data_IF_293574642920
#
_entry.id   IF_293574642920
#
_cell.length_a   1.000
_cell.length_b   1.000
_cell.length_c   1.000
_cell.angle_alpha   90.00
_cell.angle_beta   90.00
_cell.angle_gamma   90.00
#
_symmetry.space_group_name_H-M   'P 1'
#
loop_
_entity.id
_entity.type
_entity.pdbx_description
1 polymer ?
#
# COMPACT_ATOMS: atom_id res chain seq x y z
N UNK A 1 -23.63 -1.42 9.68
CA UNK A 1 -24.25 -2.99 9.63
C UNK A 1 -23.72 -4.15 8.72
N UNK A 2 -24.05 -5.59 9.51
CA UNK A 2 -23.00 -6.39 8.74
C UNK A 2 -23.86 -7.32 8.13
N UNK A 3 -23.72 -7.72 6.88
CA UNK A 3 -24.44 -8.53 5.73
C UNK A 3 -23.74 -10.17 5.59
N UNK A 4 -24.38 -10.84 5.74
CA UNK A 4 -23.68 -12.39 5.56
C UNK A 4 -23.79 -12.68 4.12
N UNK A 5 -22.26 -13.16 3.95
CA UNK A 5 -21.67 -13.57 2.33
C UNK A 5 -21.38 -14.99 2.19
N UNK A 6 -21.35 -15.67 1.64
CA UNK A 6 -20.63 -17.12 1.47
C UNK A 6 -19.45 -17.04 0.78
N UNK A 7 -18.45 -17.09 0.68
CA UNK A 7 -17.29 -17.26 -0.12
C UNK A 7 -16.66 -18.68 -0.06
N UNK A 8 -15.93 -18.69 -1.14
CA UNK A 8 -15.25 -19.98 -1.40
C UNK A 8 -13.74 -19.65 -0.74
N UNK A 9 -13.25 -20.25 0.25
CA UNK A 9 -11.74 -20.66 0.38
C UNK A 9 -11.15 -21.97 0.50
N UNK A 10 -10.14 -21.56 0.16
CA UNK A 10 -9.19 -22.98 0.20
C UNK A 10 -9.26 -23.65 1.24
N UNK A 11 -9.63 -25.15 1.85
CA UNK A 11 -9.24 -25.72 2.84
C UNK A 11 -7.73 -25.63 3.79
N UNK A 12 -6.91 -25.93 3.22
CA UNK A 12 -5.71 -25.41 4.19
C UNK A 12 -5.74 -23.70 4.56
N UNK A 13 -6.58 -22.74 3.90
CA UNK A 13 -6.49 -21.49 4.20
C UNK A 13 -7.07 -21.47 5.33
N UNK A 14 -8.43 -21.94 5.71
CA UNK A 14 -9.38 -22.30 6.65
C UNK A 14 -8.74 -22.47 7.71
N UNK A 15 -8.09 -24.07 7.41
CA UNK A 15 -6.80 -24.53 8.80
C UNK A 15 -6.17 -23.35 9.10
N UNK A 16 -4.95 -22.79 8.77
CA UNK A 16 -4.38 -21.78 9.00
C UNK A 16 -4.76 -20.27 9.89
N UNK A 17 -6.19 -20.18 9.19
CA UNK A 17 -7.17 -19.23 10.12
C UNK A 17 -7.11 -19.72 11.62
N UNK A 18 -7.78 -20.90 11.37
CA UNK A 18 -8.33 -21.72 12.74
C UNK A 18 -7.46 -22.10 13.82
N UNK A 19 -5.70 -21.77 13.21
CA UNK A 19 -4.89 -21.79 14.07
C UNK A 19 -4.35 -20.64 14.55
N UNK A 20 -4.81 -19.99 13.94
CA UNK A 20 -4.21 -18.18 14.37
C UNK A 20 -5.53 -17.66 15.37
N UNK A 21 -6.94 -17.92 15.29
CA UNK A 21 -8.13 -17.83 15.87
C UNK A 21 -8.03 -19.08 16.73
N UNK A 22 -7.40 -19.39 17.99
CA UNK A 22 -8.39 -19.97 18.88
C UNK A 22 -9.53 -20.46 19.01
N UNK A 23 -9.97 -21.51 19.57
CA UNK A 23 -10.83 -22.64 19.29
C UNK A 23 -12.20 -21.40 19.69
N UNK A 24 -12.43 -19.83 20.13
CA UNK A 24 -13.87 -19.60 20.43
C UNK A 24 -13.41 -18.27 19.50
N UNK A 25 -12.54 -18.12 18.29
CA UNK A 25 -12.53 -17.08 17.67
C UNK A 25 -13.26 -17.20 16.04
N UNK A 26 -13.85 -15.84 15.78
CA UNK A 26 -14.67 -15.43 15.24
C UNK A 26 -14.27 -15.65 13.60
N UNK A 27 -13.93 -16.59 12.41
CA UNK A 27 -13.49 -16.57 11.49
C UNK A 27 -14.35 -15.03 9.90
N UNK A 28 -15.61 -15.12 10.30
CA UNK A 28 -15.80 -13.34 10.15
C UNK A 28 -15.19 -12.40 10.22
N UNK A 29 -15.09 -12.35 11.41
CA UNK A 29 -14.00 -11.51 12.19
C UNK A 29 -12.82 -11.05 11.26
N UNK A 30 -12.35 -12.02 11.93
CA UNK A 30 -10.60 -12.70 11.29
C UNK A 30 -10.58 -11.78 9.52
N UNK A 31 -11.32 -12.34 9.15
CA UNK A 31 -11.47 -12.43 7.44
C UNK A 31 -11.79 -10.72 7.63
N UNK A 32 -12.60 -10.32 7.93
CA UNK A 32 -13.22 -8.70 7.40
C UNK A 32 -11.84 -7.74 8.44
N UNK A 33 -11.15 -7.84 9.40
CA UNK A 33 -9.98 -7.27 10.08
C UNK A 33 -9.03 -7.59 8.73
N UNK A 34 -8.27 -8.63 8.06
CA UNK A 34 -7.72 -8.85 7.37
C UNK A 34 -7.99 -7.86 5.86
N UNK A 35 -9.18 -7.81 5.13
CA UNK A 35 -9.40 -7.19 4.17
C UNK A 35 -9.53 -5.81 4.41
N UNK A 36 -9.72 -5.07 5.29
CA UNK A 36 -9.36 -3.60 6.13
C UNK A 36 -8.04 -3.32 5.98
N UNK A 37 -7.25 -4.18 6.93
CA UNK A 37 -5.68 -3.87 6.59
C UNK A 37 -5.21 -4.22 4.84
N UNK A 38 -5.93 -4.74 4.47
CA UNK A 38 -5.26 -5.20 3.20
C UNK A 38 -5.64 -4.04 2.27
N UNK A 39 -6.67 -3.51 2.29
CA UNK A 39 -7.23 -2.51 1.49
C UNK A 39 -6.59 -1.16 1.76
N UNK A 40 -6.55 -1.05 3.35
CA UNK A 40 -5.81 0.53 3.97
C UNK A 40 -4.49 0.41 3.60
N UNK A 41 -3.77 -1.03 3.50
CA UNK A 41 -2.26 -0.54 2.66
C UNK A 41 -2.28 -0.36 1.33
N UNK A 42 -3.21 -0.95 0.23
CA UNK A 42 -3.40 -0.82 -1.00
C UNK A 42 -4.26 1.00 -1.54
N UNK A 43 -4.85 1.35 -0.69
CA UNK A 43 -4.71 2.64 -0.66
C UNK A 43 -3.53 3.74 -0.38
N UNK A 44 -2.85 3.27 1.01
CA UNK A 44 -1.39 3.67 1.02
C UNK A 44 -0.31 3.66 -0.38
N UNK A 45 -0.34 2.44 -0.69
CA UNK A 45 0.20 2.15 -1.78
C UNK A 45 0.04 3.08 -3.24
N UNK A 46 -1.34 3.17 -3.29
CA UNK A 46 -1.91 4.20 -4.60
C UNK A 46 -1.78 5.69 -4.43
N UNK A 47 -1.13 5.93 -2.86
CA UNK A 47 -0.77 7.13 -2.89
C UNK A 47 0.36 7.60 -2.97
N UNK A 48 1.14 6.73 -2.44
CA UNK A 48 2.45 7.15 -2.63
C UNK A 48 3.58 6.65 -3.50
N UNK A 49 2.41 5.93 -4.51
CA UNK A 49 3.11 6.07 -6.12
C UNK A 49 2.83 6.95 -6.77
N UNK A 50 1.53 7.88 -6.62
CA UNK A 50 1.43 9.32 -7.01
C UNK A 50 2.20 10.30 -6.14
N UNK A 51 2.56 10.27 -5.14
CA UNK A 51 3.58 10.80 -4.97
C UNK A 51 5.10 11.19 -4.70
N UNK A 52 5.60 9.62 -5.19
CA UNK A 52 6.85 9.73 -5.75
C UNK A 52 6.60 10.25 -7.27
N UNK A 53 5.88 9.53 -8.14
CA UNK A 53 5.70 10.52 -9.37
C UNK A 53 6.07 12.84 -9.19
N UNK A 54 5.12 13.00 -8.23
CA UNK A 54 5.23 14.43 -8.02
C UNK A 54 7.13 14.30 -7.62
N UNK A 55 7.64 13.76 -6.95
CA UNK A 55 8.69 14.02 -6.40
C UNK A 55 9.87 13.84 -7.62
N UNK A 56 9.64 12.95 -8.20
CA UNK A 56 10.37 12.85 -9.12
C UNK A 56 10.34 14.15 -10.31
N UNK A 57 8.99 14.60 -10.85
CA UNK A 57 8.85 15.63 -11.42
C UNK A 57 10.07 17.14 -10.97
N UNK A 58 9.66 17.55 -9.74
CA UNK A 58 10.17 17.92 -8.67
C UNK A 58 11.63 18.21 -8.99
N UNK A 59 12.29 16.19 -8.71
CA UNK A 59 13.69 16.84 -8.55
C UNK A 59 14.20 17.11 -10.23
N UNK A 60 13.67 16.07 -11.23
CA UNK A 60 14.11 16.77 -12.61
C UNK A 60 14.11 17.92 -12.63
N UNK A 61 13.04 19.09 -12.68
CA UNK A 61 12.80 20.65 -12.84
C UNK A 61 14.23 21.36 -11.93
N UNK A 62 14.37 20.57 -10.88
CA UNK A 62 15.75 21.21 -9.83
C UNK A 62 16.93 20.86 -10.29
N UNK A 63 17.21 19.66 -11.11
CA UNK A 63 18.38 19.12 -11.29
C UNK A 63 18.84 20.15 -12.44
N UNK A 64 17.59 20.20 -13.36
CA UNK A 64 17.25 21.32 -14.79
C UNK A 64 18.30 22.74 -14.47
N UNK A 65 17.36 23.36 -13.49
CA UNK A 65 17.79 24.31 -12.64
C UNK A 65 19.47 24.41 -12.49
N UNK A 66 19.72 23.84 -11.53
CA UNK A 66 21.29 23.46 -10.68
C UNK A 66 22.03 23.26 -12.21
N UNK A 67 21.79 22.49 -12.97
CA UNK A 67 22.74 22.05 -14.72
C UNK A 67 22.78 23.92 -15.23
N UNK A 68 22.09 24.94 -15.21
CA UNK A 68 21.35 26.31 -15.86
C UNK A 68 22.37 26.65 -14.60
N UNK A 69 22.43 26.71 -13.50
CA UNK A 69 23.28 27.65 -12.73
C UNK A 69 24.79 27.36 -12.66
N UNK A 70 25.45 25.78 -13.34
CA UNK A 70 26.92 25.81 -13.04
C UNK A 70 26.89 25.87 -14.41
N UNK A 71 26.05 26.01 -15.32
CA UNK A 71 26.83 26.40 -16.62
C UNK A 71 26.97 28.07 -16.67
N UNK A 72 27.28 28.85 -15.86
CA UNK A 72 27.38 30.52 -14.96
C UNK A 72 28.39 29.95 -14.53
N UNK A 73 28.96 28.82 -13.96
CA UNK A 73 30.69 28.76 -13.47
C UNK A 73 31.12 28.61 -14.38
N UNK A 74 31.39 27.99 -15.42
CA UNK A 74 32.47 27.75 -16.06
C UNK A 74 33.21 28.65 -16.61
N UNK A 75 33.23 29.71 -16.32
CA UNK A 75 33.94 31.17 -16.89
C UNK A 75 34.20 32.17 -15.73
N UNK A 76 35.38 31.37 -15.13
CA UNK A 76 36.16 32.00 -13.94
C UNK A 76 37.89 31.53 -14.66
#
# INVERSE_FOLDING_TARGET
>A
MKVKTSITLSKNLLKEIDLIISKSGNRSLFIEEAIKNYLMQKKRNLRNKNDLDIINRSADELNKEAEDILSYQVNI
#
